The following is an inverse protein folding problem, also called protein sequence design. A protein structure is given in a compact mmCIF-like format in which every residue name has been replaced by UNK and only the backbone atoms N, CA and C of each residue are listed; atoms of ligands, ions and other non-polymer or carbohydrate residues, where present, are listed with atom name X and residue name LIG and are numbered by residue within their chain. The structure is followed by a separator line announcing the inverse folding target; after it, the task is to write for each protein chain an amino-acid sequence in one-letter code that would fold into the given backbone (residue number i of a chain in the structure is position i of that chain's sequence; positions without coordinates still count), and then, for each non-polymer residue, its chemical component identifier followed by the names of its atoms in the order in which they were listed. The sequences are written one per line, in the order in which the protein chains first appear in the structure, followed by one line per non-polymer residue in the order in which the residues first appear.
data_IF_731589785317
#
_entry.id   IF_731589785317
#
_cell.length_a   1.000
_cell.length_b   1.000
_cell.length_c   1.000
_cell.angle_alpha   90.00
_cell.angle_beta   90.00
_cell.angle_gamma   90.00
#
_symmetry.space_group_name_H-M   'P 1'
#
loop_
_entity.id
_entity.type
_entity.pdbx_description
1 polymer ?
#
# COMPACT_ATOMS: atom_id res chain seq x y z
N UNK A 1 32.70 -4.83 -2.98
CA UNK A 1 31.77 -4.19 -3.62
C UNK A 1 30.40 -3.92 -2.69
N UNK A 2 29.94 -3.13 -2.50
CA UNK A 2 28.54 -3.03 -2.15
C UNK A 2 27.68 -2.18 -3.02
N UNK A 3 26.90 -3.02 -3.88
CA UNK A 3 25.92 -2.81 -4.95
C UNK A 3 24.96 -2.11 -3.79
N UNK A 4 24.75 -0.67 -4.11
CA UNK A 4 23.23 -0.32 -3.82
C UNK A 4 22.35 -0.93 -4.12
N UNK A 5 21.44 -1.39 -3.52
CA UNK A 5 19.92 -1.92 -3.62
C UNK A 5 19.15 -0.44 -4.65
N UNK A 6 18.94 -0.74 -5.50
CA UNK A 6 18.16 0.11 -6.45
C UNK A 6 16.87 0.10 -5.40
N UNK A 7 16.46 1.73 -5.21
CA UNK A 7 14.98 1.17 -4.24
C UNK A 7 13.82 1.28 -5.40
N UNK A 8 13.30 0.55 -5.89
CA UNK A 8 12.13 0.20 -5.80
C UNK A 8 11.01 1.25 -6.14
N UNK A 9 11.12 2.46 -5.18
CA UNK A 9 10.21 4.03 -4.45
C UNK A 9 11.52 4.60 -5.26
N UNK A 10 12.08 5.14 -6.43
CA UNK A 10 12.83 6.07 -6.98
C UNK A 10 13.31 7.39 -6.17
N UNK A 11 14.05 8.17 -6.00
CA UNK A 11 15.09 9.49 -5.41
C UNK A 11 14.27 10.03 -4.99
N UNK A 12 12.78 10.36 -5.39
CA UNK A 12 12.56 11.51 -4.72
C UNK A 12 10.88 11.55 -3.83
N UNK A 13 11.30 10.26 -3.24
CA UNK A 13 10.08 10.06 -1.89
C UNK A 13 10.52 11.18 -0.91
N UNK A 14 11.99 11.40 -0.65
CA UNK A 14 12.35 12.67 0.17
C UNK A 14 12.15 14.10 -0.51
N UNK A 15 11.78 14.15 -1.68
CA UNK A 15 11.16 15.25 -2.27
C UNK A 15 9.45 15.81 -2.76
N UNK A 16 8.53 14.91 -2.22
CA UNK A 16 7.27 14.74 -2.26
C UNK A 16 6.87 15.47 -0.67
N UNK A 17 8.00 15.66 0.36
CA UNK A 17 7.65 16.78 1.43
C UNK A 17 7.31 17.92 1.51
N UNK A 18 8.18 18.18 0.26
CA UNK A 18 7.90 19.87 -0.14
C UNK A 18 6.95 20.88 -0.88
N UNK A 19 5.87 20.20 -1.24
CA UNK A 19 4.65 21.04 -1.79
C UNK A 19 3.55 20.72 -1.01
N UNK A 20 3.09 20.43 0.33
CA UNK A 20 2.14 20.90 0.86
C UNK A 20 1.63 21.55 1.67
N UNK A 21 0.16 21.88 1.59
CA UNK A 21 -0.20 23.18 2.63
C UNK A 21 -0.74 23.01 3.42
N UNK A 22 -0.81 22.13 4.23
CA UNK A 22 -0.84 21.25 5.22
C UNK A 22 -0.04 20.40 6.10
N UNK A 23 0.35 20.79 7.39
CA UNK A 23 0.56 20.06 8.26
C UNK A 23 0.30 19.04 8.42
N UNK A 24 0.69 17.19 8.43
CA UNK A 24 0.52 16.04 8.67
C UNK A 24 -0.39 15.68 9.63
N UNK A 25 -1.15 15.38 9.79
CA UNK A 25 -2.11 14.80 10.50
C UNK A 25 -1.62 13.72 11.40
N UNK A 26 -1.61 13.31 12.91
CA UNK A 26 -1.03 12.08 13.19
C UNK A 26 -2.43 11.59 13.78
N UNK A 27 -2.53 10.05 14.27
CA UNK A 27 -3.56 9.21 14.83
C UNK A 27 -3.00 7.89 15.10
N UNK A 28 -3.83 6.93 16.14
CA UNK A 28 -3.45 5.74 16.35
C UNK A 28 -4.29 5.19 16.05
N UNK A 29 -4.37 4.02 14.75
CA UNK A 29 -5.04 2.85 15.16
C UNK A 29 -4.57 1.94 15.51
N UNK A 30 -5.79 1.11 16.04
CA UNK A 30 -5.04 -0.41 16.79
C UNK A 30 -3.65 -0.48 16.95
N UNK A 31 -3.51 0.51 17.76
CA UNK A 31 -1.84 0.86 18.43
C UNK A 31 -0.67 1.16 17.13
N UNK A 32 -0.85 0.94 15.99
CA UNK A 32 -0.27 1.78 14.88
C UNK A 32 -0.43 3.22 14.58
N UNK A 33 1.18 3.58 14.25
CA UNK A 33 1.10 5.36 13.97
C UNK A 33 0.47 5.58 12.48
N UNK A 34 -0.42 6.54 12.39
CA UNK A 34 -1.13 6.69 11.15
C UNK A 34 -0.39 7.79 10.33
N UNK A 35 0.30 8.75 9.33
CA UNK A 35 0.22 9.83 9.14
C UNK A 35 -0.45 9.92 8.20
N UNK A 36 -1.64 11.08 8.23
CA UNK A 36 -2.23 11.45 6.94
C UNK A 36 -1.87 12.90 6.50
N UNK A 37 -1.89 12.82 5.12
CA UNK A 37 -1.78 14.09 4.16
C UNK A 37 -2.43 13.84 3.26
N UNK A 38 -3.76 14.62 3.46
CA UNK A 38 -4.95 14.62 2.52
C UNK A 38 -4.94 15.68 1.64
N UNK A 39 -4.42 15.86 0.52
CA UNK A 39 -4.56 16.66 -0.51
C UNK A 39 -5.40 16.98 -1.23
N UNK A 40 -7.28 16.32 -1.08
CA UNK A 40 -8.08 15.96 -1.29
C UNK A 40 -9.12 16.34 -0.70
N UNK A 41 -9.79 18.03 -0.80
CA UNK A 41 -11.06 18.15 0.13
C UNK A 41 -12.29 17.78 -0.48
N UNK A 42 -12.40 17.03 -1.43
CA UNK A 42 -13.62 15.97 -1.81
C UNK A 42 -13.52 14.62 -0.60
N UNK A 43 -12.43 14.16 -0.07
CA UNK A 43 -12.21 12.92 0.51
C UNK A 43 -12.55 13.60 2.02
N UNK A 44 -13.51 13.10 2.82
CA UNK A 44 -13.29 12.85 4.48
C UNK A 44 -12.33 12.12 5.12
N UNK A 45 -11.49 12.89 5.40
CA UNK A 45 -9.86 12.06 6.67
C UNK A 45 -10.59 10.68 7.55
N UNK A 46 -11.84 11.19 8.37
CA UNK A 46 -12.57 10.40 8.72
C UNK A 46 -12.42 9.25 8.10
N UNK A 47 -13.01 8.89 7.00
CA UNK A 47 -13.82 8.04 6.10
C UNK A 47 -12.34 7.37 5.71
N UNK A 48 -11.03 7.41 5.26
CA UNK A 48 -10.47 6.82 4.66
C UNK A 48 -9.34 6.12 6.54
N UNK A 49 -9.70 6.74 7.10
CA UNK A 49 -9.41 6.75 8.63
C UNK A 49 -10.03 5.17 9.33
N UNK A 50 -11.43 5.21 9.25
CA UNK A 50 -12.42 4.30 9.23
C UNK A 50 -11.65 2.98 8.25
N UNK A 51 -12.16 3.03 7.10
CA UNK A 51 -11.44 2.01 6.22
C UNK A 51 -10.08 1.70 6.24
N UNK A 52 -8.97 2.28 7.17
CA UNK A 52 -7.74 1.68 7.52
C UNK A 52 -8.33 0.69 8.64
N UNK A 53 -9.39 1.15 9.79
CA UNK A 53 -9.22 0.26 10.71
C UNK A 53 -9.80 -0.51 10.61
N UNK A 54 -11.05 -1.00 9.42
CA UNK A 54 -12.04 -1.78 8.91
C UNK A 54 -10.97 -2.72 8.43
N UNK A 55 -10.27 -2.30 7.48
CA UNK A 55 -8.81 -3.59 7.02
C UNK A 55 -8.25 -4.42 7.99
N UNK A 56 -7.48 -3.16 8.64
CA UNK A 56 -7.01 -3.86 10.17
C UNK A 56 -7.43 -4.52 10.86
N UNK A 57 -8.92 -4.83 10.91
CA UNK A 57 -10.00 -5.34 11.60
C UNK A 57 -9.92 -7.03 10.86
N UNK A 58 -10.04 -6.63 10.02
CA UNK A 58 -10.63 -8.24 8.84
C UNK A 58 -9.29 -8.76 8.69
N UNK A 59 -7.79 -8.23 8.90
CA UNK A 59 -6.77 -9.14 9.17
C UNK A 59 -6.54 -9.27 10.70
N UNK A 60 -7.09 -9.10 11.49
CA UNK A 60 -7.10 -9.69 12.75
C UNK A 60 -8.19 -10.61 12.98
N UNK A 61 -8.85 -10.27 12.57
CA UNK A 61 -9.92 -11.60 12.36
C UNK A 61 -9.63 -13.08 11.71
N UNK A 62 -8.88 -12.57 10.33
CA UNK A 62 -8.83 -14.13 9.30
C UNK A 62 -7.53 -14.83 9.75
N UNK A 63 -6.56 -13.52 9.56
CA UNK A 63 -5.15 -14.11 10.19
C UNK A 63 -4.17 -13.32 11.23
N UNK A 64 -4.65 -13.87 12.70
CA UNK A 64 -4.00 -12.53 13.04
C UNK A 64 -2.30 -12.84 13.51
N UNK A 65 -2.09 -13.57 13.43
CA UNK A 65 -0.40 -13.84 13.19
C UNK A 65 0.57 -12.58 12.12
N UNK A 66 -0.97 -12.53 10.92
CA UNK A 66 0.16 -11.28 10.19
C UNK A 66 -0.59 -9.90 10.79
N UNK A 67 -1.31 -9.81 10.90
CA UNK A 67 -1.39 -8.20 12.05
C UNK A 67 -0.05 -8.42 12.82
N UNK A 68 0.26 -9.41 14.05
CA UNK A 68 1.61 -9.35 14.98
C UNK A 68 3.01 -9.10 13.95
N UNK A 69 2.85 -9.75 12.84
CA UNK A 69 3.36 -9.55 11.96
C UNK A 69 4.20 -7.92 11.28
N UNK A 70 2.84 -7.15 10.93
CA UNK A 70 2.68 -5.77 10.64
C UNK A 70 3.35 -5.06 11.67
N UNK A 71 2.89 -5.37 13.18
CA UNK A 71 3.21 -4.58 14.52
C UNK A 71 4.71 -4.75 14.41
N UNK A 72 5.07 -5.33 14.48
CA UNK A 72 6.53 -5.43 14.61
C UNK A 72 7.21 -5.18 13.55
N UNK A 73 6.82 -5.25 12.51
CA UNK A 73 7.71 -5.16 10.61
C UNK A 73 7.89 -3.73 10.42
N UNK A 74 6.53 -3.41 10.88
CA UNK A 74 6.05 -1.83 10.07
C UNK A 74 6.45 -0.76 11.55
N UNK A 75 6.83 0.51 11.23
CA UNK A 75 6.71 1.69 12.23
C UNK A 75 5.77 2.38 12.09
N UNK A 76 4.63 2.50 11.27
CA UNK A 76 3.89 3.63 10.58
C UNK A 76 3.11 3.20 9.40
N UNK A 77 2.26 3.23 9.61
CA UNK A 77 0.90 3.94 8.10
C UNK A 77 1.30 5.07 7.88
N UNK A 78 1.81 5.51 6.13
CA UNK A 78 1.39 7.12 5.55
C UNK A 78 0.31 7.06 4.77
N UNK A 79 -0.54 7.38 5.15
CA UNK A 79 -1.76 7.81 3.70
C UNK A 79 -1.90 9.01 3.36
N UNK A 80 -1.49 9.26 1.76
CA UNK A 80 -1.42 10.26 1.09
C UNK A 80 -1.65 9.90 -0.34
N UNK A 81 -1.85 11.09 -0.82
CA UNK A 81 -2.26 11.13 -2.66
C UNK A 81 -1.11 10.85 -3.34
N UNK A 82 -0.66 9.15 -3.79
CA UNK A 82 0.32 8.97 -4.94
C UNK A 82 -0.27 8.24 -5.69
N UNK A 83 0.86 7.47 -6.64
CA UNK A 83 0.68 6.82 -8.11
C UNK A 83 0.48 5.52 -8.25
N UNK A 84 0.97 5.08 -6.94
CA UNK A 84 0.16 3.14 -6.72
C UNK A 84 -0.31 3.56 -5.06
N UNK A 85 -1.09 2.39 -5.40
CA UNK A 85 -1.96 1.58 -4.03
C UNK A 85 -1.52 1.09 -2.97
N UNK A 86 -0.35 1.19 -3.03
CA UNK A 86 0.26 0.79 -1.86
C UNK A 86 2.11 0.86 -2.21
N UNK A 87 2.81 1.22 -1.41
CA UNK A 87 4.43 0.62 -0.85
C UNK A 87 5.15 0.57 0.40
N UNK A 88 6.01 -0.20 -0.23
CA UNK A 88 6.50 -0.31 1.20
C UNK A 88 8.03 0.93 1.10
N UNK A 89 8.04 1.67 2.27
CA UNK A 89 9.53 2.49 2.02
C UNK A 89 10.14 1.61 3.62
N UNK A 90 11.51 1.33 2.90
CA UNK A 90 12.56 0.62 4.15
C UNK A 90 13.10 1.22 5.27
N UNK A 91 13.48 2.54 4.59
CA UNK A 91 14.33 2.71 5.80
C UNK A 91 14.06 3.73 6.63
N UNK A 92 12.54 3.96 6.14
CA UNK A 92 11.41 4.08 7.42
C UNK A 92 10.59 3.60 8.24
N UNK A 93 10.41 1.73 7.60
CA UNK A 93 9.55 1.04 8.12
C UNK A 93 8.31 1.79 7.95
N UNK A 94 7.64 2.20 6.80
CA UNK A 94 6.07 2.74 6.49
C UNK A 94 5.96 2.06 5.30
N UNK A 95 4.56 1.62 5.62
CA UNK A 95 3.79 1.35 4.70
C UNK A 95 2.66 2.59 4.00
N UNK A 96 2.93 2.90 3.13
CA UNK A 96 2.04 4.06 2.61
C UNK A 96 0.94 2.96 1.70
N UNK A 97 -0.61 3.86 2.22
CA UNK A 97 -1.81 3.42 1.52
C UNK A 97 -2.45 4.77 0.82
N UNK A 98 -2.15 4.29 -0.48
CA UNK A 98 -2.97 5.70 -1.07
C UNK A 98 -4.57 6.32 -0.73
N UNK A 99 -4.44 7.41 -0.29
CA UNK A 99 -5.42 8.13 -0.05
C UNK A 99 -7.17 7.60 -0.72
N UNK A 100 -6.88 8.01 -2.33
CA UNK A 100 -8.32 7.82 -2.92
C UNK A 100 -8.26 6.17 -3.39
N UNK A 101 -8.06 5.10 -2.75
CA UNK A 101 -7.52 4.14 -2.88
C UNK A 101 -8.42 3.26 -1.33
N UNK A 102 -8.21 4.15 -0.54
CA UNK A 102 -9.03 4.09 0.51
C UNK A 102 -10.58 4.91 0.55
N UNK A 103 -10.62 6.07 0.22
CA UNK A 103 -11.76 6.29 -0.22
C UNK A 103 -12.76 5.83 -1.22
N UNK A 104 -12.85 4.71 -1.69
CA UNK A 104 -13.26 3.91 -2.64
C UNK A 104 -14.58 4.19 -2.04
N UNK A 105 -15.86 4.01 -2.96
CA UNK A 105 -16.93 3.32 -1.90
C UNK A 105 -17.64 2.14 -2.65
N UNK A 106 -16.89 1.49 -3.35
CA UNK A 106 -17.46 0.69 -4.68
C UNK A 106 -16.20 -0.46 -4.25
N UNK A 107 -15.66 -0.41 -3.22
CA UNK A 107 -14.96 -1.75 -2.97
C UNK A 107 -15.22 -1.36 -1.42
N UNK A 108 -15.16 -3.16 -0.76
CA UNK A 108 -15.10 -3.33 0.22
C UNK A 108 -13.78 -3.64 1.24
N UNK A 109 -13.21 -3.46 2.10
CA UNK A 109 -12.10 -3.42 2.87
C UNK A 109 -10.86 -4.50 3.08
N UNK A 110 -11.73 -5.67 2.24
CA UNK A 110 -11.19 -7.00 1.44
C UNK A 110 -9.47 -6.25 0.67
N UNK A 111 -10.03 -5.70 -0.36
CA UNK A 111 -9.07 -5.57 -1.20
C UNK A 111 -7.82 -4.77 -0.86
N UNK A 112 -8.09 -3.64 0.38
CA UNK A 112 -7.64 -2.93 1.08
C UNK A 112 -6.70 -3.36 2.11
N UNK A 113 -7.36 -4.16 2.64
CA UNK A 113 -6.19 -5.29 4.03
C UNK A 113 -5.55 -6.66 3.02
N UNK A 114 -5.79 -6.52 1.62
CA UNK A 114 -4.93 -7.47 0.74
C UNK A 114 -3.51 -6.86 0.25
N UNK A 115 -3.70 -5.26 0.10
CA UNK A 115 -2.77 -4.77 -0.25
C UNK A 115 -1.60 -4.24 1.11
N UNK A 116 -2.49 -4.09 1.91
CA UNK A 116 -1.47 -3.85 3.48
C UNK A 116 -0.62 -5.04 3.73
N UNK A 117 -1.13 -5.98 3.61
CA UNK A 117 -0.57 -7.47 3.78
C UNK A 117 0.54 -7.58 2.68
N UNK A 118 0.20 -7.19 1.35
CA UNK A 118 1.12 -7.21 0.07
C UNK A 118 2.09 -6.56 0.74
N UNK A 119 2.39 -5.10 1.31
CA UNK A 119 3.51 -4.33 1.59
C UNK A 119 3.81 -4.94 3.21
N UNK A 120 3.11 -4.93 3.78
CA UNK A 120 3.75 -5.91 5.34
C UNK A 120 4.47 -7.06 4.93
N UNK A 121 4.31 -7.61 3.44
CA UNK A 121 5.77 -8.80 3.27
C UNK A 121 6.91 -8.30 2.38
N UNK A 122 6.41 -7.28 1.76
CA UNK A 122 8.29 -6.48 1.57
C UNK A 122 8.67 -5.81 2.98
N UNK A 123 8.12 -5.76 3.84
CA UNK A 123 8.57 -5.16 5.16
C UNK A 123 9.14 -6.37 6.05
N UNK A 124 8.53 -7.68 5.93
CA UNK A 124 8.83 -9.21 6.69
C UNK A 124 10.04 -9.35 5.90
N UNK A 125 10.20 -9.08 4.40
CA UNK A 125 11.25 -10.10 3.40
C UNK A 125 12.33 -8.82 3.85
N UNK A 126 12.37 -7.37 3.74
CA UNK A 126 13.04 -6.33 4.13
C UNK A 126 13.94 -6.80 5.60
N UNK A 127 13.19 -6.82 6.51
CA UNK A 127 13.47 -6.98 7.86
C UNK A 127 13.85 -8.88 8.12
N UNK A 128 14.30 -9.66 6.88
CA UNK A 128 15.34 -10.72 6.62
C UNK A 128 16.53 -10.59 6.01
N UNK A 129 16.84 -9.25 6.08
CA UNK A 129 17.82 -8.60 5.12
C UNK A 129 17.71 -9.64 3.65
N UNK A 130 16.39 -9.92 2.92
CA UNK A 130 16.69 -10.51 1.55
C UNK A 130 15.82 -9.17 0.48
N UNK A 131 15.41 -8.22 1.23
CA UNK A 131 14.72 -7.07 0.14
C UNK A 131 15.65 -6.79 -0.92
N UNK A 132 15.22 -6.50 -2.08
CA UNK A 132 15.65 -6.12 -3.20
C UNK A 132 16.71 -6.85 -3.82
N UNK A 133 16.41 -7.97 -3.60
CA UNK A 133 17.89 -8.90 -3.88
C UNK A 133 17.06 -9.67 -5.95
N UNK A 134 15.72 -10.26 -5.67
CA UNK A 134 14.93 -11.07 -6.44
C UNK A 134 13.70 -10.36 -6.40
N UNK A 135 13.83 -8.85 -6.87
CA UNK A 135 12.51 -8.14 -7.37
C UNK A 135 10.86 -9.84 -7.80
N UNK A 136 11.31 -10.42 -8.67
CA UNK A 136 9.80 -10.90 -9.25
C UNK A 136 9.64 -11.93 -8.38
N UNK A 137 10.56 -12.34 -7.08
CA UNK A 137 10.51 -13.50 -6.19
C UNK A 137 9.73 -13.01 -5.30
N UNK A 138 10.34 -11.97 -4.87
CA UNK A 138 9.60 -10.84 -3.86
C UNK A 138 8.01 -10.43 -3.92
N UNK A 139 7.91 -10.20 -4.88
CA UNK A 139 6.43 -10.02 -5.95
C UNK A 139 5.54 -10.95 -5.32
N UNK A 140 6.02 -11.94 -6.15
CA UNK A 140 5.29 -13.25 -5.74
C UNK A 140 5.12 -13.80 -4.03
N UNK A 141 6.00 -13.92 -3.62
CA UNK A 141 5.44 -13.63 -2.28
C UNK A 141 4.40 -12.83 -1.58
N UNK A 142 4.55 -11.89 -2.15
CA UNK A 142 3.40 -10.27 -1.47
C UNK A 142 1.97 -11.23 -2.25
N UNK A 143 2.27 -11.66 -3.33
CA UNK A 143 1.10 -11.52 -4.20
C UNK A 143 0.47 -13.11 -3.49
N UNK A 144 1.62 -13.81 -3.38
CA UNK A 144 1.29 -15.18 -2.25
C UNK A 144 -0.12 -15.07 -1.38
N UNK A 145 0.51 -14.13 -0.20
CA UNK A 145 0.56 -13.58 1.20
C UNK A 145 -1.40 -12.92 0.70
N UNK A 146 -1.30 -12.56 -0.49
CA UNK A 146 -2.43 -11.74 -0.70
C UNK A 146 -3.63 -12.82 -1.36
N UNK A 147 -2.78 -13.95 -2.05
CA UNK A 147 -3.93 -14.92 -2.57
C UNK A 147 -4.58 -16.27 -0.99
N UNK A 148 -3.41 -16.04 -0.14
CA UNK A 148 -3.75 -17.07 0.91
C UNK A 148 -4.77 -16.26 2.19
N UNK A 149 -4.65 -14.84 2.08
CA UNK A 149 -5.33 -13.92 2.50
C UNK A 149 -6.85 -14.02 1.93
N UNK A 150 -6.92 -13.86 0.78
CA UNK A 150 -8.46 -13.70 -0.03
C UNK A 150 -9.37 -15.38 -0.02
N UNK A 151 -8.67 -16.52 0.35
CA UNK A 151 -9.13 -17.84 0.34
C UNK A 151 -9.55 -18.14 1.70
N UNK A 152 -8.77 -16.99 3.00
CA UNK A 152 -9.25 -17.17 4.28
C UNK A 152 -10.55 -16.60 4.60
N UNK A 153 -11.01 -15.79 3.79
CA UNK A 153 -11.70 -14.81 3.74
C UNK A 153 -13.34 -15.82 3.53
N UNK A 154 -14.61 -15.49 3.78
CA UNK A 154 -15.42 -15.73 3.20
C UNK A 154 -15.88 -15.28 1.28
N UNK A 155 -16.39 -16.23 0.80
CA UNK A 155 -16.69 -16.19 -0.61
C UNK A 155 -17.04 -14.84 -1.31
N UNK A 156 -17.41 -13.85 -1.31
CA UNK A 156 -18.20 -12.93 -1.56
C UNK A 156 -17.33 -11.73 -1.38
N UNK A 157 -16.71 -11.70 -0.13
CA UNK A 157 -15.78 -10.23 0.20
C UNK A 157 -13.87 -10.79 -0.18
N UNK A 158 -13.53 -12.36 -0.37
CA UNK A 158 -12.30 -13.31 -0.86
C UNK A 158 -12.41 -13.32 -2.42
N UNK A 159 -13.35 -13.12 -3.25
CA UNK A 159 -13.65 -13.58 -4.39
C UNK A 159 -12.50 -12.69 -5.80
N UNK A 160 -13.19 -11.03 -5.19
CA UNK A 160 -12.06 -9.96 -6.19
C UNK A 160 -10.35 -10.01 -5.59
N UNK A 161 -10.28 -10.29 -4.50
CA UNK A 161 -8.67 -10.88 -3.89
C UNK A 161 -8.31 -11.89 -4.57
N UNK A 162 -8.91 -12.87 -4.44
CA UNK A 162 -8.47 -14.18 -5.02
C UNK A 162 -8.21 -14.24 -6.97
N UNK A 163 -9.12 -13.58 -7.18
CA UNK A 163 -8.84 -13.51 -8.61
C UNK A 163 -7.88 -12.60 -9.40
N UNK A 164 -7.54 -11.53 -8.40
CA UNK A 164 -6.39 -10.66 -8.93
C UNK A 164 -5.25 -10.85 -8.13
N UNK A 165 -4.97 -11.48 -7.17
CA UNK A 165 -3.92 -12.29 -7.04
C UNK A 165 -3.63 -13.59 -7.85
N UNK A 166 -4.32 -14.40 -8.37
CA UNK A 166 -4.16 -15.33 -9.34
C UNK A 166 -3.73 -14.70 -10.52
N UNK A 167 -4.58 -13.93 -10.89
CA UNK A 167 -4.23 -13.54 -12.02
C UNK A 167 -2.17 -12.48 -12.11
N UNK A 168 -2.03 -12.26 -10.93
CA UNK A 168 -1.30 -11.35 -10.82
C UNK A 168 0.29 -12.38 -10.95
N UNK A 169 0.14 -13.71 -10.29
CA UNK A 169 0.49 -14.78 -9.88
C UNK A 169 1.10 -15.43 -11.19
N UNK A 170 0.21 -15.61 -12.09
CA UNK A 170 0.85 -15.85 -13.68
C UNK A 170 1.60 -15.39 -14.43
N UNK A 171 1.71 -14.06 -14.18
CA UNK A 171 2.63 -12.77 -15.31
C UNK A 171 3.90 -13.37 -15.30
N UNK A 172 5.10 -12.98 -16.35
CA UNK A 172 5.96 -12.69 -16.30
C UNK A 172 6.76 -12.39 -15.23
N UNK A 173 7.84 -12.31 -14.86
CA UNK A 173 8.97 -11.62 -14.09
C UNK A 173 8.69 -10.05 -14.45
N UNK A 174 9.04 -10.12 -15.44
CA UNK A 174 8.69 -8.92 -16.24
C UNK A 174 7.85 -7.63 -15.95
N UNK A 175 6.45 -8.60 -15.90
CA UNK A 175 5.39 -8.29 -15.75
C UNK A 175 4.75 -7.92 -14.40
N UNK A 176 5.23 -8.90 -13.53
CA UNK A 176 4.97 -8.83 -12.10
C UNK A 176 5.90 -8.11 -10.83
N UNK A 177 6.61 -7.72 -11.59
CA UNK A 177 7.75 -6.59 -10.51
C UNK A 177 7.99 -5.61 -12.05
N UNK A 178 7.12 -4.85 -12.10
CA UNK A 178 7.39 -3.87 -13.57
C UNK A 178 8.45 -2.55 -13.39
N UNK A 179 8.99 -2.09 -13.81
CA UNK A 179 10.28 -1.19 -13.84
C UNK A 179 8.81 0.63 -13.61
N UNK A 180 8.77 1.05 -13.06
CA UNK A 180 8.12 2.20 -12.66
C UNK A 180 8.46 3.38 -13.32
N UNK A 181 8.20 4.28 -14.36
CA UNK A 181 8.27 5.60 -14.77
C UNK A 181 7.68 6.40 -14.07
N UNK A 182 8.45 6.77 -12.44
CA UNK A 182 7.85 7.45 -12.25
C UNK A 182 7.36 8.80 -12.32
N UNK A 183 8.05 9.31 -13.36
CA UNK A 183 7.99 10.58 -13.98
C UNK A 183 6.36 10.51 -14.56
N UNK A 184 6.74 9.57 -15.25
CA UNK A 184 4.90 9.46 -16.44
C UNK A 184 3.71 9.40 -15.08
N UNK A 185 4.22 8.45 -14.44
CA UNK A 185 3.25 7.85 -13.33
C UNK A 185 2.56 9.32 -12.24
N UNK A 186 3.35 9.96 -11.83
CA UNK A 186 2.96 11.63 -11.35
C UNK A 186 2.58 12.21 -12.03
N UNK A 187 2.82 12.48 -13.34
CA UNK A 187 2.13 13.76 -14.33
C UNK A 187 0.96 13.50 -14.67
N UNK A 188 0.59 11.60 -14.74
CA UNK A 188 -1.24 11.05 -14.81
C UNK A 188 -1.66 11.67 -13.86
N UNK A 189 -1.00 11.21 -12.57
CA UNK A 189 -1.91 11.44 -11.23
C UNK A 189 -2.17 12.95 -11.08
N UNK A 190 -1.52 13.80 -11.34
CA UNK A 190 -1.65 15.20 -11.24
C UNK A 190 -2.44 15.84 -12.76
N UNK A 191 -2.98 15.18 -13.85
CA UNK A 191 -4.01 15.03 -14.62
C UNK A 191 -5.43 14.56 -14.44
N UNK A 192 -4.89 13.60 -13.65
CA UNK A 192 -6.62 13.46 -13.46
C UNK A 192 -7.25 14.51 -12.03
N UNK A 193 -6.20 14.78 -10.75
CA UNK A 193 -6.28 15.53 -9.83
C UNK A 193 -7.18 16.77 -10.31
N UNK A 194 -6.37 17.76 -11.65
CA UNK A 194 -6.83 18.72 -12.11
C UNK A 194 -8.00 18.09 -12.55
N UNK A 195 -8.15 17.61 -13.53
CA UNK A 195 -9.43 17.04 -14.05
C UNK A 195 -10.97 17.19 -12.80
N UNK A 196 -10.40 16.43 -11.72
CA UNK A 196 -11.18 16.34 -10.59
C UNK A 196 -11.66 17.57 -10.05
N UNK A 197 -10.82 18.49 -10.16
CA UNK A 197 -10.94 20.03 -9.52
C UNK A 197 -12.12 20.50 -10.63
N UNK A 198 -11.67 20.71 -11.57
CA UNK A 198 -13.06 21.39 -12.84
C UNK A 198 -13.98 20.84 -12.80
N UNK A 199 -14.32 19.86 -12.17
CA UNK A 199 -15.56 19.15 -12.60
C UNK A 199 -16.56 19.34 -11.26
N UNK A 200 -16.19 19.91 -10.33
CA UNK A 200 -16.90 20.74 -9.22
C UNK A 200 -16.77 22.40 -9.06
#
# INVERSE_FOLDING_TARGET
MRQTARSLYGPRAAAIFHHMTDAPELYTIRGFQVVVENSRPDIATPDVLARLDESLALIERTQPWRLEHLRRDLARFWIVRYPCRGAFFPESRTCMTELTFLARRDITAAPVAASILHEGMHARVYARGLGGVDLPREERICRRAELDFGLALPSDLGAPVVERARASLELADEEVAPAIDWSVAMARQEAIDRAARRGN
#
